data_IF_907352694133
#
_entry.id   IF_907352694133
#
_cell.length_a   1.000
_cell.length_b   1.000
_cell.length_c   1.000
_cell.angle_alpha   90.00
_cell.angle_beta   90.00
_cell.angle_gamma   90.00
#
_symmetry.space_group_name_H-M   'P 1'
#
loop_
_entity.id
_entity.type
_entity.pdbx_description
1 polymer ?
#
# COMPACT_ATOMS: atom_id res chain seq x y z
N UNK A 1 -0.14 -22.37 -8.46
CA UNK A 1 -1.00 -22.17 -6.96
C UNK A 1 -1.86 -22.44 -7.72
N UNK A 2 -2.89 -23.45 -6.92
CA UNK A 2 -3.76 -24.06 -7.18
C UNK A 2 -4.95 -22.53 -6.44
N UNK A 3 -5.30 -21.16 -7.28
CA UNK A 3 -5.94 -20.43 -6.41
C UNK A 3 -7.78 -21.13 -5.87
N UNK A 4 -7.63 -20.88 -4.79
CA UNK A 4 -9.06 -21.20 -3.71
C UNK A 4 -10.00 -20.12 -4.08
N UNK A 5 -11.15 -19.92 -4.08
CA UNK A 5 -12.29 -19.30 -4.34
C UNK A 5 -11.75 -18.00 -2.96
N UNK A 6 -11.33 -18.45 -1.74
CA UNK A 6 -11.04 -17.26 -0.62
C UNK A 6 -10.01 -17.28 -1.12
N UNK A 7 -8.64 -17.52 -1.97
CA UNK A 7 -7.39 -16.34 -2.30
C UNK A 7 -7.87 -15.51 -3.43
N UNK A 8 -9.30 -15.73 -4.12
CA UNK A 8 -9.39 -14.58 -5.20
C UNK A 8 -9.71 -14.10 -4.58
N UNK A 9 -10.64 -13.89 -3.53
CA UNK A 9 -11.57 -12.85 -2.89
C UNK A 9 -10.49 -11.84 -2.07
N UNK A 10 -9.54 -12.82 -1.35
CA UNK A 10 -8.64 -11.53 -0.65
C UNK A 10 -7.39 -11.12 -1.40
N UNK A 11 -7.43 -11.52 -2.84
CA UNK A 11 -6.24 -10.50 -3.88
C UNK A 11 -7.26 -10.04 -4.10
N UNK A 12 -8.43 -9.26 -4.70
CA UNK A 12 -9.34 -8.67 -4.85
C UNK A 12 -9.75 -7.81 -4.16
N UNK A 13 -10.03 -7.99 -2.65
CA UNK A 13 -9.78 -7.54 -1.42
C UNK A 13 -8.12 -6.05 -1.54
N UNK A 14 -7.38 -6.95 -1.58
CA UNK A 14 -5.85 -6.20 -1.36
C UNK A 14 -5.76 -5.06 -2.33
N UNK A 15 -6.24 -5.72 -3.99
CA UNK A 15 -5.92 -4.52 -4.34
C UNK A 15 -7.07 -3.42 -4.95
N UNK A 16 -8.29 -3.58 -4.05
CA UNK A 16 -9.61 -2.71 -3.98
C UNK A 16 -8.88 -1.90 -2.77
N UNK A 17 -8.33 -2.46 -1.46
CA UNK A 17 -7.72 -1.28 -0.97
C UNK A 17 -7.28 -0.76 -0.68
N UNK A 18 -5.92 -1.25 -1.93
CA UNK A 18 -4.47 -0.28 -2.44
C UNK A 18 -5.32 0.87 -3.31
N UNK A 19 -6.22 0.34 -4.17
CA UNK A 19 -6.94 1.67 -5.06
C UNK A 19 -7.37 2.43 -4.27
N UNK A 20 -8.14 2.29 -3.06
CA UNK A 20 -8.53 3.36 -1.77
C UNK A 20 -7.44 4.29 -1.54
N UNK A 21 -6.14 3.61 -0.55
CA UNK A 21 -5.02 4.18 -0.84
C UNK A 21 -4.26 5.23 -1.68
N UNK A 22 -4.35 4.59 -2.66
CA UNK A 22 -4.16 5.36 -4.02
C UNK A 22 -5.25 6.85 -4.32
N UNK A 23 -6.23 6.45 -4.49
CA UNK A 23 -6.98 7.39 -4.46
C UNK A 23 -6.96 8.49 -3.23
N UNK A 24 -6.68 8.15 -2.27
CA UNK A 24 -6.56 8.89 -0.83
C UNK A 24 -5.41 9.66 -1.08
N UNK A 25 -4.56 9.34 -1.36
CA UNK A 25 -3.24 10.49 -1.29
C UNK A 25 -3.16 11.18 -2.21
N UNK A 26 -4.06 10.85 -3.72
CA UNK A 26 -3.66 11.29 -5.24
C UNK A 26 -4.79 12.20 -5.07
N UNK A 27 -6.04 12.42 -3.96
CA UNK A 27 -7.08 13.28 -3.78
C UNK A 27 -7.95 13.17 -4.84
N UNK A 28 -7.99 12.56 -5.77
CA UNK A 28 -8.82 12.21 -7.08
C UNK A 28 -8.62 10.65 -7.96
N UNK A 29 -8.77 10.95 -9.00
CA UNK A 29 -9.64 9.22 -9.74
C UNK A 29 -10.52 8.81 -9.41
N UNK A 30 -11.42 7.84 -10.50
CA UNK A 30 -12.04 7.44 -10.53
C UNK A 30 -12.43 6.02 -10.34
N UNK A 31 -13.23 5.45 -9.43
CA UNK A 31 -13.47 3.63 -9.44
C UNK A 31 -14.53 3.42 -10.25
N UNK A 32 -14.08 1.95 -11.48
CA UNK A 32 -15.05 1.54 -12.05
C UNK A 32 -14.84 0.23 -11.96
N UNK A 33 -14.94 -0.60 -12.66
CA UNK A 33 -15.71 -1.94 -11.95
C UNK A 33 -14.12 -2.65 -12.57
N UNK A 34 -13.88 -2.23 -13.75
CA UNK A 34 -12.74 -3.05 -13.70
C UNK A 34 -11.02 -2.43 -13.39
N UNK A 35 -10.89 -1.03 -12.76
CA UNK A 35 -10.24 -0.16 -12.77
C UNK A 35 -10.32 0.81 -11.81
N UNK A 36 -9.79 1.44 -10.58
CA UNK A 36 -9.10 2.65 -10.27
C UNK A 36 -8.39 3.30 -11.51
N UNK A 37 -8.65 4.51 -11.63
CA UNK A 37 -8.14 5.30 -12.84
C UNK A 37 -7.70 6.85 -12.50
N UNK A 38 -6.59 7.74 -12.65
CA UNK A 38 -6.69 8.87 -12.85
C UNK A 38 -6.36 9.68 -14.34
N UNK A 39 -6.87 10.56 -14.73
CA UNK A 39 -7.03 11.34 -15.79
C UNK A 39 -5.47 12.35 -15.72
N UNK A 40 -5.05 12.54 -14.58
CA UNK A 40 -3.58 13.30 -14.19
C UNK A 40 -2.98 12.38 -13.79
N UNK A 41 -1.68 13.09 -13.80
CA UNK A 41 -0.41 12.58 -13.66
C UNK A 41 -0.77 12.41 -11.68
N UNK A 42 -0.52 11.25 -11.54
CA UNK A 42 -0.39 11.28 -9.91
C UNK A 42 0.27 11.40 -9.24
N UNK A 43 0.73 11.89 -7.57
CA UNK A 43 2.07 12.27 -7.33
C UNK A 43 3.19 10.83 -7.32
N UNK A 44 4.52 10.82 -6.78
CA UNK A 44 5.71 10.09 -7.00
C UNK A 44 4.90 8.58 -6.21
N UNK A 45 5.47 7.38 -6.40
CA UNK A 45 5.40 6.13 -5.84
C UNK A 45 3.69 5.96 -6.04
N UNK A 46 2.66 6.43 -6.53
CA UNK A 46 1.49 6.05 -6.91
C UNK A 46 1.24 6.29 -8.06
N UNK A 47 0.55 5.12 -8.64
CA UNK A 47 -0.03 4.82 -9.97
C UNK A 47 -1.02 5.89 -10.49
N UNK A 48 -0.94 5.78 -11.76
CA UNK A 48 -2.34 6.55 -12.25
C UNK A 48 -3.19 5.13 -12.70
N UNK A 49 -3.33 4.57 -12.46
CA UNK A 49 -3.90 3.17 -12.54
C UNK A 49 -3.89 1.89 -11.53
N UNK A 50 -5.25 1.52 -11.20
CA UNK A 50 -4.95 0.20 -10.40
C UNK A 50 -5.81 -0.69 -10.80
N UNK A 51 -5.61 -1.77 -11.27
CA UNK A 51 -6.55 -2.71 -11.82
C UNK A 51 -7.42 -3.47 -10.67
N UNK A 52 -8.65 -3.77 -10.75
CA UNK A 52 -9.33 -4.00 -9.76
C UNK A 52 -9.76 -5.78 -10.04
N UNK A 53 -9.81 -6.20 -11.35
CA UNK A 53 -10.04 -7.24 -12.25
C UNK A 53 -8.93 -7.89 -12.86
N UNK A 54 -9.30 -9.28 -12.94
CA UNK A 54 -7.90 -10.01 -13.63
C UNK A 54 -8.28 -9.52 -15.22
N UNK A 55 -9.56 -9.42 -15.89
CA UNK A 55 -9.72 -9.21 -16.75
C UNK A 55 -10.35 -7.32 -17.38
N UNK A 56 -9.63 -6.87 -17.05
CA UNK A 56 -9.13 -5.67 -17.33
C UNK A 56 -9.13 -5.41 -18.76
N UNK A 57 -9.60 -4.66 -19.57
CA UNK A 57 -9.54 -4.23 -20.99
C UNK A 57 -8.33 -3.27 -21.12
N UNK A 58 -7.09 -3.36 -21.80
CA UNK A 58 -5.51 -2.99 -21.51
C UNK A 58 -6.77 -1.78 -22.40
N UNK A 59 -7.05 -1.36 -23.38
CA UNK A 59 -7.29 -0.21 -24.15
C UNK A 59 -8.21 0.35 -23.69
N UNK A 60 -9.42 -0.20 -22.62
CA UNK A 60 -10.46 0.41 -22.11
C UNK A 60 -9.58 1.56 -21.04
N UNK A 61 -8.54 0.78 -20.27
CA UNK A 61 -7.17 1.19 -18.98
C UNK A 61 -6.42 2.23 -19.51
N UNK A 62 -6.41 2.65 -20.34
CA UNK A 62 -4.66 2.89 -21.18
C UNK A 62 -5.70 4.33 -21.46
N UNK A 63 -7.11 4.29 -22.47
CA UNK A 63 -7.88 5.37 -22.61
C UNK A 63 -8.59 6.33 -21.41
N UNK A 64 -8.09 6.53 -20.22
CA UNK A 64 -8.38 6.27 -18.88
C UNK A 64 -7.36 7.45 -18.38
N UNK A 65 -5.80 6.63 -18.63
CA UNK A 65 -5.02 8.13 -18.01
C UNK A 65 -4.00 8.81 -19.11
N UNK A 66 -3.23 9.59 -18.53
CA UNK A 66 -2.27 10.34 -19.08
C UNK A 66 -1.00 9.07 -19.31
N UNK A 67 -1.28 9.01 -20.99
CA UNK A 67 0.00 8.21 -22.10
C UNK A 67 0.98 9.11 -22.80
N UNK A 68 0.42 10.42 -22.60
CA UNK A 68 0.94 11.33 -23.43
C UNK A 68 2.16 12.15 -23.09
N UNK A 69 2.10 11.93 -21.52
CA UNK A 69 3.21 12.96 -20.61
C UNK A 69 4.28 11.52 -20.09
N UNK A 70 5.56 11.71 -20.19
CA UNK A 70 6.34 10.73 -18.96
C UNK A 70 5.37 10.49 -17.47
N UNK A 71 5.81 9.75 -17.04
CA UNK A 71 5.78 9.04 -15.80
C UNK A 71 4.62 8.52 -16.09
N UNK A 72 3.63 8.24 -16.63
CA UNK A 72 2.66 7.50 -16.82
C UNK A 72 2.55 5.59 -15.92
N UNK A 73 2.27 5.37 -14.92
CA UNK A 73 2.81 4.10 -14.21
C UNK A 73 1.18 3.59 -14.26
N UNK A 74 1.02 1.89 -13.74
CA UNK A 74 0.36 1.17 -13.93
C UNK A 74 0.14 -0.12 -13.08
N UNK A 75 -0.56 0.11 -11.88
CA UNK A 75 -0.26 -1.26 -11.11
C UNK A 75 -1.45 -2.57 -11.33
N UNK A 76 -0.77 -3.31 -12.28
CA UNK A 76 -1.59 -4.51 -12.57
C UNK A 76 -1.35 -5.24 -11.42
N UNK A 77 -2.34 -5.07 -10.77
CA UNK A 77 -3.13 -6.18 -9.46
C UNK A 77 -2.87 -7.30 -9.67
N UNK A 78 -2.73 -7.79 -11.48
CA UNK A 78 -3.39 -9.49 -10.96
C UNK A 78 -1.80 -10.30 -11.90
N UNK A 79 -0.76 -9.29 -12.64
CA UNK A 79 0.31 -9.49 -13.54
C UNK A 79 -0.44 -9.87 -14.64
N UNK A 80 -1.46 -9.69 -15.06
CA UNK A 80 -2.66 -10.43 -16.24
C UNK A 80 -2.52 -9.00 -17.44
N UNK A 81 -2.01 -7.69 -17.42
CA UNK A 81 -1.70 -7.31 -18.70
C UNK A 81 -0.40 -7.47 -19.14
N UNK A 82 -0.17 -7.05 -20.94
CA UNK A 82 0.44 -6.52 -21.00
C UNK A 82 1.03 -5.62 -22.36
N UNK A 83 1.59 -4.28 -21.13
CA UNK A 83 2.06 -2.94 -21.77
C UNK A 83 2.57 -2.90 -22.56
N UNK A 84 3.44 -3.52 -22.65
CA UNK A 84 5.08 -3.55 -23.79
C UNK A 84 4.62 -2.97 -25.16
N UNK A 85 3.03 -3.21 -26.13
CA UNK A 85 3.14 -2.68 -27.22
C UNK A 85 2.40 -1.31 -26.83
N UNK A 86 2.07 -0.60 -25.66
CA UNK A 86 1.83 0.98 -25.54
C UNK A 86 3.06 1.45 -24.88
N UNK A 87 4.18 1.41 -25.27
CA UNK A 87 5.40 1.57 -24.83
C UNK A 87 6.12 1.92 -23.10
N UNK A 88 5.37 1.30 -22.37
CA UNK A 88 5.28 0.71 -20.88
C UNK A 88 6.46 -0.34 -20.92
N UNK A 89 7.09 -0.21 -19.69
CA UNK A 89 8.32 -1.45 -18.68
C UNK A 89 7.88 -1.71 -17.86
N UNK A 90 8.26 -2.76 -17.33
CA UNK A 90 8.02 -3.37 -15.78
C UNK A 90 8.86 -2.19 -15.31
N UNK A 91 8.67 -2.25 -14.57
CA UNK A 91 9.32 -0.83 -13.28
C UNK A 91 9.62 -2.19 -12.28
N UNK A 92 8.79 -2.97 -11.63
CA UNK A 92 9.22 -3.91 -10.35
C UNK A 92 7.86 -5.01 -10.55
N UNK A 93 8.55 -6.54 -9.99
CA UNK A 93 6.99 -7.34 -9.48
C UNK A 93 7.14 -7.53 -8.32
N UNK A 94 5.84 -7.78 -7.53
CA UNK A 94 5.49 -8.01 -5.94
C UNK A 94 4.77 -8.94 -5.86
N UNK A 95 4.71 -9.85 -4.72
CA UNK A 95 3.34 -10.43 -4.31
C UNK A 95 2.44 -9.50 -3.43
N UNK A 96 0.94 -9.88 -3.72
CA UNK A 96 -0.04 -9.90 -2.65
C UNK A 96 0.42 -10.26 -1.47
N UNK A 97 0.27 -10.32 -0.27
CA UNK A 97 0.03 -10.63 0.93
C UNK A 97 -1.09 -10.25 1.47
N UNK A 98 -1.47 -11.61 2.89
CA UNK A 98 -2.35 -11.92 3.46
C UNK A 98 -2.16 -12.48 4.75
N UNK A 99 -2.87 -11.63 6.19
CA UNK A 99 -2.32 -12.22 7.40
C UNK A 99 -3.41 -12.53 8.06
N UNK A 100 -3.80 -13.54 8.24
CA UNK A 100 -5.44 -13.95 8.78
C UNK A 100 -5.77 -13.07 10.52
N UNK A 101 -6.67 -12.83 10.25
CA UNK A 101 -7.23 -11.99 11.96
C UNK A 101 -7.13 -12.99 12.96
N UNK A 102 -6.30 -12.32 13.89
CA UNK A 102 -6.10 -12.82 15.01
C UNK A 102 -4.94 -13.67 15.59
N UNK A 103 -3.65 -13.50 14.34
CA UNK A 103 -3.06 -14.03 14.55
C UNK A 103 -2.20 -13.29 15.42
N UNK A 104 -1.31 -13.66 16.37
CA UNK A 104 -0.24 -12.88 17.12
C UNK A 104 0.65 -11.95 16.71
N UNK A 105 0.85 -11.13 17.09
CA UNK A 105 1.96 -10.21 16.52
C UNK A 105 3.45 -10.38 17.96
N UNK A 106 4.44 -10.51 17.48
CA UNK A 106 5.96 -10.24 18.16
C UNK A 106 5.43 -8.78 18.79
N UNK A 107 6.10 -8.96 19.56
CA UNK A 107 6.28 -7.15 20.35
C UNK A 107 7.52 -6.35 19.90
N UNK A 108 7.08 -5.30 19.78
CA UNK A 108 8.36 -4.31 19.28
C UNK A 108 8.76 -3.79 20.66
N UNK A 109 10.36 -3.45 20.46
CA UNK A 109 10.95 -2.62 21.15
C UNK A 109 10.72 -0.94 21.06
N UNK A 110 10.07 -0.96 19.90
CA UNK A 110 9.78 0.74 20.02
C UNK A 110 8.81 0.61 20.90
N UNK A 111 8.63 2.47 21.04
CA UNK A 111 7.25 3.08 20.96
C UNK A 111 6.68 3.26 20.12
N UNK A 112 5.19 2.89 19.93
CA UNK A 112 4.25 2.65 18.53
C UNK A 112 3.11 3.73 19.27
N UNK A 113 3.07 4.71 18.06
CA UNK A 113 2.19 5.48 18.17
C UNK A 113 1.07 5.82 16.82
N UNK A 114 0.24 6.50 16.97
CA UNK A 114 -0.78 7.10 15.79
C UNK A 114 -0.11 8.26 15.76
N UNK A 115 0.14 8.27 14.18
CA UNK A 115 0.31 9.96 14.22
C UNK A 115 -0.49 10.67 13.88
N UNK A 116 -0.81 12.09 14.34
CA UNK A 116 -1.95 12.90 15.21
C UNK A 116 -1.71 14.16 14.70
N UNK A 117 -1.27 14.80 14.24
CA UNK A 117 -0.69 16.31 13.49
C UNK A 117 -0.09 16.49 12.63
N UNK A 118 -0.50 17.24 11.87
CA UNK A 118 0.60 17.40 10.44
C UNK A 118 2.34 17.96 10.48
N UNK A 119 2.85 18.74 11.67
CA UNK A 119 3.59 18.24 12.06
C UNK A 119 4.49 16.97 12.23
N UNK A 120 3.38 16.18 13.13
CA UNK A 120 4.19 14.64 13.42
C UNK A 120 4.20 13.86 12.10
N UNK A 121 3.38 14.54 10.48
CA UNK A 121 2.68 14.04 9.77
C UNK A 121 4.42 14.07 8.78
N UNK A 122 4.69 15.38 8.71
CA UNK A 122 6.11 15.91 8.13
C UNK A 122 6.91 15.29 8.53
N UNK A 123 7.21 14.87 10.17
CA UNK A 123 8.16 14.48 10.73
C UNK A 123 8.59 12.58 10.06
N UNK A 124 7.10 12.05 9.89
CA UNK A 124 7.18 10.62 9.37
C UNK A 124 7.35 10.61 7.95
N UNK A 125 6.89 11.59 6.95
CA UNK A 125 7.00 11.14 5.73
C UNK A 125 8.63 11.80 5.86
N UNK A 126 9.43 12.54 6.53
CA UNK A 126 10.76 12.32 5.97
C UNK A 126 11.27 11.37 6.59
N UNK A 127 11.43 10.62 7.84
CA UNK A 127 11.69 9.71 8.25
C UNK A 127 11.81 8.33 6.79
N UNK A 128 10.46 8.10 6.45
CA UNK A 128 9.89 7.32 5.44
C UNK A 128 10.49 7.46 4.22
N UNK A 129 10.92 8.14 3.65
CA UNK A 129 11.73 8.64 2.30
C UNK A 129 13.15 9.33 2.24
N UNK A 130 13.61 9.86 3.72
CA UNK A 130 15.08 9.49 4.19
C UNK A 130 15.24 11.08 3.49
N UNK A 131 14.95 12.04 3.15
CA UNK A 131 14.88 13.38 3.00
C UNK A 131 14.13 14.11 3.58
N UNK A 132 13.75 15.67 3.26
CA UNK A 132 13.09 16.35 3.64
C UNK A 132 11.29 16.23 3.32
N UNK A 133 10.42 16.28 3.92
CA UNK A 133 9.06 16.29 3.52
C UNK A 133 8.77 17.17 2.28
N UNK A 134 7.88 16.24 1.62
CA UNK A 134 7.57 17.22 0.11
C UNK A 134 5.61 17.43 0.32
N UNK A 135 5.57 17.05 1.46
CA UNK A 135 4.11 17.50 1.90
C UNK A 135 3.28 16.53 0.80
N UNK A 136 3.88 15.16 0.54
CA UNK A 136 3.25 13.85 -0.15
C UNK A 136 1.50 13.45 0.48
N UNK A 137 1.81 13.53 2.18
CA UNK A 137 0.81 12.77 2.66
C UNK A 137 0.47 14.23 3.47
N UNK A 138 -0.68 14.62 2.21
CA UNK A 138 -1.19 15.63 2.52
C UNK A 138 -1.98 15.49 4.16
N UNK A 139 -2.35 17.00 5.00
CA UNK A 139 -2.64 16.50 6.23
C UNK A 139 -4.36 15.94 6.31
N UNK A 140 -4.97 16.00 5.17
CA UNK A 140 -6.63 15.66 5.31
C UNK A 140 -6.85 14.35 5.50
N UNK A 141 -5.11 13.52 5.33
CA UNK A 141 -5.59 12.23 5.61
C UNK A 141 -5.76 11.69 6.80
N UNK A 142 -5.47 12.74 7.78
CA UNK A 142 -5.55 12.84 9.14
C UNK A 142 -6.42 12.84 9.89
N UNK A 143 -7.80 13.93 8.99
CA UNK A 143 -8.86 14.06 9.20
C UNK A 143 -10.12 13.66 8.73
N UNK A 144 -9.79 14.14 7.46
CA UNK A 144 -11.07 13.34 6.64
C UNK A 144 -11.09 11.88 6.59
N UNK A 145 -10.05 11.14 6.61
CA UNK A 145 -9.98 9.27 6.82
C UNK A 145 -9.74 8.77 8.08
N UNK A 146 -9.81 9.65 8.97
CA UNK A 146 -9.24 9.03 10.39
C UNK A 146 -9.85 8.37 11.00
N UNK A 147 -11.02 7.95 10.89
CA UNK A 147 -11.74 6.75 11.03
C UNK A 147 -11.23 5.21 10.75
N UNK A 148 -10.64 5.26 9.11
CA UNK A 148 -10.19 4.29 8.27
C UNK A 148 -8.97 4.24 7.79
N UNK A 149 -8.34 5.63 8.21
CA UNK A 149 -6.55 5.57 7.99
C UNK A 149 -5.90 6.01 9.17
N UNK A 150 -4.59 5.70 9.25
CA UNK A 150 -4.09 5.85 10.51
C UNK A 150 -2.25 5.55 9.42
N UNK A 151 -1.47 6.92 10.30
CA UNK A 151 -0.22 6.76 10.12
C UNK A 151 0.24 6.18 11.24
N UNK A 152 1.26 5.27 11.40
CA UNK A 152 1.97 4.48 12.72
C UNK A 152 3.55 4.57 12.50
N UNK A 153 3.61 5.83 13.76
CA UNK A 153 5.11 5.71 13.99
C UNK A 153 5.51 4.88 14.96
N UNK A 154 7.05 4.04 14.70
CA UNK A 154 7.58 3.27 15.64
C UNK A 154 8.50 4.49 16.46
N UNK A 155 8.62 4.92 17.60
CA UNK A 155 9.99 5.89 18.04
C UNK A 155 10.79 5.13 18.65
N UNK A 156 12.37 5.28 18.52
CA UNK A 156 13.25 4.91 19.32
C UNK A 156 13.29 6.06 20.97
N UNK A 157 13.66 5.46 21.83
CA UNK A 157 13.86 5.64 23.24
C UNK A 157 13.82 7.44 23.24
N UNK A 158 14.82 8.03 22.72
CA UNK A 158 15.19 9.10 22.44
C UNK A 158 13.74 10.12 21.77
N UNK A 159 12.96 9.33 21.43
CA UNK A 159 11.42 10.16 20.49
C UNK A 159 11.78 10.24 18.73
N UNK A 160 12.71 9.66 18.11
CA UNK A 160 13.02 9.83 16.52
C UNK A 160 12.18 8.83 16.07
N UNK A 161 11.13 8.98 15.18
CA UNK A 161 11.02 7.79 14.14
C UNK A 161 12.08 7.30 13.52
N UNK A 162 12.05 5.81 13.82
CA UNK A 162 13.16 5.28 13.27
C UNK A 162 12.06 3.79 12.55
N UNK A 163 10.99 3.92 12.47
CA UNK A 163 10.08 2.77 11.59
C UNK A 163 8.80 3.26 11.43
N UNK A 164 7.68 2.57 10.57
CA UNK A 164 6.70 3.13 10.46
C UNK A 164 5.53 2.30 9.55
N UNK A 165 4.54 2.80 9.17
CA UNK A 165 3.47 1.55 8.23
C UNK A 165 2.31 3.08 8.09
N UNK A 166 1.69 2.55 7.08
CA UNK A 166 0.60 3.29 6.89
C UNK A 166 -0.56 2.23 7.02
N UNK A 167 -1.91 2.60 7.41
CA UNK A 167 -2.89 1.09 7.91
C UNK A 167 -4.19 1.82 7.45
N UNK A 168 -4.75 1.45 6.30
CA UNK A 168 -5.98 1.84 5.72
C UNK A 168 -6.93 0.43 5.67
N UNK A 169 -8.19 1.00 6.16
CA UNK A 169 -9.64 -0.10 6.25
C UNK A 169 -9.99 -0.04 4.90
N UNK A 170 -10.30 -1.04 4.36
CA UNK A 170 -11.26 -1.23 3.26
C UNK A 170 -12.25 -0.86 3.29
N UNK A 171 -13.60 -0.37 2.29
CA UNK A 171 -14.72 0.19 2.31
C UNK A 171 -15.17 -1.04 0.86
N UNK A 172 -14.75 -1.46 0.73
CA UNK A 172 -14.95 -2.87 -0.15
C UNK A 172 -16.23 -3.99 0.27
N UNK A 173 -16.21 -4.93 -0.41
CA UNK A 173 -17.25 -6.28 -0.16
C UNK A 173 -17.09 -7.04 1.36
N UNK A 174 -15.53 -7.13 1.33
CA UNK A 174 -14.52 -7.52 2.50
C UNK A 174 -13.41 -6.78 3.49
N UNK A 175 -14.02 -6.07 5.06
CA UNK A 175 -13.20 -5.58 5.74
C UNK A 175 -11.98 -5.85 5.69
N UNK A 176 -10.80 -5.37 5.49
CA UNK A 176 -9.50 -5.82 5.37
C UNK A 176 -9.07 -4.49 5.82
N UNK A 177 -7.44 -4.46 6.51
CA UNK A 177 -6.61 -3.45 6.55
C UNK A 177 -5.60 -3.50 5.73
N UNK A 178 -5.53 -2.99 4.95
CA UNK A 178 -4.00 -2.56 4.65
C UNK A 178 -2.85 -2.45 4.94
N UNK A 179 -1.77 -2.34 4.89
CA UNK A 179 -0.44 -2.23 5.53
C UNK A 179 0.47 -1.71 4.08
N UNK A 180 1.01 -0.30 4.47
CA UNK A 180 1.71 -0.16 2.91
C UNK A 180 2.50 0.87 3.83
N UNK A 181 3.27 1.84 2.81
CA UNK A 181 4.63 2.10 3.18
C UNK A 181 5.28 1.72 4.31
N UNK A 182 5.89 0.78 4.64
CA UNK A 182 6.17 0.07 6.18
C UNK A 182 7.89 0.34 5.36
N UNK A 183 8.34 0.71 6.82
CA UNK A 183 9.95 1.13 6.64
C UNK A 183 10.32 0.98 7.66
N UNK A 184 11.73 1.40 7.95
CA UNK A 184 12.67 1.23 8.89
C UNK A 184 13.57 1.77 8.22
N UNK A 185 14.14 3.00 9.40
CA UNK A 185 15.20 3.69 9.53
C UNK A 185 16.56 3.05 9.44
N UNK A 186 17.67 3.44 9.19
CA UNK A 186 18.92 2.29 8.92
C UNK A 186 19.07 2.17 10.04
N UNK A 187 19.92 0.81 10.56
CA UNK A 187 20.21 0.31 11.67
C UNK A 187 19.17 0.07 12.36
N UNK A 188 18.27 0.04 12.04
CA UNK A 188 16.97 -0.31 12.96
C UNK A 188 16.35 -1.81 12.34
N UNK A 189 16.34 -3.04 13.03
CA UNK A 189 16.01 -4.00 12.48
C UNK A 189 14.61 -4.24 11.94
N UNK A 190 14.68 -4.86 10.55
CA UNK A 190 13.15 -4.82 9.93
C UNK A 190 11.98 -5.34 10.41
N UNK A 191 12.04 -6.28 11.02
CA UNK A 191 11.18 -6.90 12.25
C UNK A 191 10.28 -6.13 13.15
N UNK A 192 11.19 -4.61 13.41
CA UNK A 192 10.22 -3.92 14.03
C UNK A 192 9.31 -3.24 13.76
N UNK A 193 9.21 -2.80 12.37
CA UNK A 193 8.43 -1.84 11.65
C UNK A 193 7.20 -2.90 11.64
N UNK A 194 7.42 -4.50 11.46
CA UNK A 194 5.69 -5.37 11.29
C UNK A 194 5.82 -5.77 12.61
N UNK A 195 6.24 -5.75 13.76
CA UNK A 195 5.79 -6.55 14.61
C UNK A 195 4.76 -5.09 15.37
N UNK A 196 5.31 -4.09 15.28
CA UNK A 196 4.47 -2.70 16.21
C UNK A 196 3.54 -2.49 15.17
N UNK A 197 3.81 -1.89 13.97
CA UNK A 197 2.40 -2.37 12.90
C UNK A 197 1.52 -3.06 13.15
N UNK A 198 1.60 -4.26 13.56
CA UNK A 198 0.67 -5.40 12.93
C UNK A 198 0.04 -5.02 14.64
N UNK A 199 0.57 -4.87 15.74
CA UNK A 199 0.16 -4.67 17.18
C UNK A 199 -0.55 -3.32 17.25
N UNK A 200 -0.38 -2.49 17.00
CA UNK A 200 -1.15 -1.14 16.54
C UNK A 200 -2.40 -1.41 15.86
N UNK A 201 -2.31 -2.18 14.59
CA UNK A 201 -3.44 -2.38 13.63
C UNK A 201 -4.21 -3.29 15.01
N UNK A 202 -3.59 -4.33 15.20
CA UNK A 202 -4.96 -4.60 16.27
C UNK A 202 -5.21 -4.54 16.98
N UNK A 203 -5.31 -3.29 17.51
CA UNK A 203 -5.76 -2.49 18.67
C UNK A 203 -6.28 -1.81 18.14
N UNK A 204 -6.66 -0.91 16.69
CA UNK A 204 -7.21 0.03 16.14
C UNK A 204 -8.48 -0.70 15.80
N UNK A 205 -8.50 -1.62 15.10
CA UNK A 205 -9.06 -2.62 14.56
C UNK A 205 -8.94 -4.33 14.80
N UNK A 206 -9.55 -4.63 15.41
CA UNK A 206 -9.26 -5.97 15.71
C UNK A 206 -10.32 -6.88 15.54
N UNK A 207 -9.76 -7.74 15.29
CA UNK A 207 -10.39 -9.01 14.33
C UNK A 207 -10.44 -8.88 12.87
N UNK A 208 -9.90 -7.66 12.09
CA UNK A 208 -9.92 -7.73 10.36
C UNK A 208 -8.51 -8.54 10.05
N UNK A 209 -8.61 -9.52 8.91
CA UNK A 209 -7.78 -9.97 8.33
C UNK A 209 -6.41 -8.56 7.51
N UNK A 210 -5.24 -8.89 7.53
CA UNK A 210 -4.10 -7.67 7.22
C UNK A 210 -3.77 -8.01 5.69
N UNK A 211 -3.66 -7.42 5.29
CA UNK A 211 -3.75 -6.98 3.01
C UNK A 211 -2.38 -6.21 2.93
N UNK A 212 -1.52 -6.53 1.94
CA UNK A 212 -0.28 -5.42 1.77
C UNK A 212 0.05 -6.26 0.54
N UNK A 213 1.34 -5.60 0.05
CA UNK A 213 2.47 -6.42 -1.10
C UNK A 213 3.85 -6.15 -0.80
N UNK A 214 4.54 -7.44 -1.25
CA UNK A 214 6.08 -6.89 -0.85
C UNK A 214 6.83 -7.39 -1.84
N UNK A 215 8.10 -7.23 -2.22
CA UNK A 215 8.97 -7.91 -2.86
C UNK A 215 10.49 -8.40 -2.00
N UNK A 216 11.14 -9.66 -2.48
CA UNK A 216 12.46 -9.48 -2.23
C UNK A 216 12.82 -9.57 -0.87
N UNK A 217 13.50 -9.37 0.44
CA UNK A 217 13.83 -9.22 1.76
C UNK A 217 12.34 -9.07 2.39
N UNK A 218 12.10 -7.72 1.95
CA UNK A 218 10.25 -7.20 2.46
C UNK A 218 9.59 -8.68 2.72
N UNK A 219 9.49 -9.46 1.40
CA UNK A 219 8.53 -10.31 1.08
C UNK A 219 8.94 -11.37 2.69
N UNK A 220 10.30 -12.28 2.37
CA UNK A 220 10.78 -12.84 3.36
C UNK A 220 10.33 -12.12 4.90
N UNK A 221 10.55 -11.17 5.13
CA UNK A 221 10.00 -10.34 6.97
C UNK A 221 8.74 -10.70 6.69
N UNK A 222 7.78 -10.05 5.61
CA UNK A 222 6.34 -10.25 6.09
C UNK A 222 6.16 -11.50 6.07
N UNK A 223 6.58 -12.50 5.77
CA UNK A 223 6.19 -13.58 5.99
C UNK A 223 6.75 -14.78 7.43
N UNK A 224 7.75 -14.12 7.23
CA UNK A 224 8.23 -14.38 8.83
C UNK A 224 7.30 -13.80 10.31
N UNK A 225 6.20 -13.06 9.79
CA UNK A 225 5.02 -11.93 10.26
C UNK A 225 3.80 -12.86 10.15
N UNK A 226 3.75 -13.63 9.49
CA UNK A 226 2.44 -14.46 9.48
C UNK A 226 1.41 -14.75 8.37
N UNK A 227 2.00 -13.67 7.78
CA UNK A 227 1.51 -13.17 6.02
C UNK A 227 2.25 -14.95 4.57
N UNK A 228 1.03 -15.00 4.03
CA UNK A 228 0.87 -16.02 3.27
C UNK A 228 0.77 -14.79 1.73
N UNK A 229 1.71 -15.38 0.60
CA UNK A 229 1.78 -14.68 -0.78
C UNK A 229 0.24 -15.31 -1.26
N UNK A 230 -0.44 -14.16 -1.77
CA UNK A 230 -1.49 -14.49 -2.03
C UNK A 230 -1.62 -14.54 -4.01
N UNK A 231 -0.53 -13.81 -4.15
CA UNK A 231 -0.54 -14.19 -5.99
C UNK A 231 0.52 -12.85 -6.72
N UNK A 232 0.65 -12.78 -8.04
CA UNK A 232 1.81 -11.43 -8.26
C UNK A 232 1.16 -10.43 -8.23
N UNK A 233 1.79 -9.02 -8.75
CA UNK A 233 1.49 -8.12 -9.44
C UNK A 233 2.83 -7.40 -9.97
N UNK A 234 2.55 -6.86 -10.68
CA UNK A 234 3.72 -5.65 -11.25
C UNK A 234 3.16 -4.83 -11.79
N UNK A 235 3.95 -3.67 -11.45
CA UNK A 235 3.97 -1.99 -11.93
C UNK A 235 4.53 -1.90 -13.13
N UNK A 236 4.19 -1.07 -14.26
CA UNK A 236 4.55 -0.88 -15.44
C UNK A 236 4.97 0.64 -14.90
N UNK A 237 5.98 0.71 -16.11
CA UNK A 237 6.37 2.88 -16.32
C UNK A 237 6.04 3.08 -17.90
N UNK A 238 5.40 4.09 -18.12
CA UNK A 238 5.85 4.72 -19.35
C UNK A 238 7.03 5.66 -18.99
N UNK A 239 7.75 5.90 -19.86
CA UNK A 239 8.81 6.90 -19.58
C UNK A 239 9.01 7.75 -21.17
N UNK A 240 8.63 7.48 -21.97
CA UNK A 240 8.08 8.53 -22.92
C UNK A 240 7.03 9.32 -23.11
#
# INVERSE_FOLDING_TARGET
>A
MIITPNTEELLLSAAHNNAEWCAAVSRGGEFAVSAWTSARRTPPYYPDAVTLTRDTPELVLLARIDTDTPGCSVKDSFAALDLAPAGFKVLFEAQWIHRPAGAPAAGSALGWARVGTPEELDAWEAAWDGEESTGLFHPALLTEHAENTAFLAGRSADGRIVAGAVANVSEGPRRVVGLSNVFTADGTPQDEAWSGALTAVADLWPGLPVVGYESGDDLDTAVRHGFAPLGPLRVWLHTA
#
